data_IF_042816007313
#
_entry.id   IF_042816007313
#
_cell.length_a   1.000
_cell.length_b   1.000
_cell.length_c   1.000
_cell.angle_alpha   90.00
_cell.angle_beta   90.00
_cell.angle_gamma   90.00
#
_symmetry.space_group_name_H-M   'P 1'
#
loop_
_entity.id
_entity.type
_entity.pdbx_description
1 polymer ?
#
# COMPACT_ATOMS: atom_id res chain seq x y z
N UNK A 1 -20.19 47.68 -44.48
CA UNK A 1 -21.50 47.22 -43.42
C UNK A 1 -21.02 46.26 -42.63
N UNK A 2 -20.39 45.98 -41.29
CA UNK A 2 -20.18 45.74 -40.39
C UNK A 2 -20.97 45.89 -39.21
N UNK A 3 -21.87 45.19 -39.24
CA UNK A 3 -23.02 44.40 -38.48
C UNK A 3 -22.66 44.59 -37.02
N UNK A 4 -23.40 45.37 -35.89
CA UNK A 4 -22.75 44.76 -34.50
C UNK A 4 -22.88 43.82 -34.26
N UNK A 5 -22.35 42.31 -33.44
CA UNK A 5 -22.21 42.01 -33.31
C UNK A 5 -23.06 42.11 -31.44
N UNK A 6 -24.38 41.61 -31.02
CA UNK A 6 -24.62 42.12 -29.78
C UNK A 6 -24.20 41.05 -28.45
N UNK A 7 -23.54 41.76 -27.62
CA UNK A 7 -23.27 41.26 -26.71
C UNK A 7 -23.50 40.34 -25.62
N UNK A 8 -24.91 39.98 -26.20
CA UNK A 8 -25.59 38.79 -25.98
C UNK A 8 -24.60 37.37 -26.43
N UNK A 9 -23.91 37.58 -27.44
CA UNK A 9 -23.58 36.62 -28.07
C UNK A 9 -22.35 35.77 -27.48
N UNK A 10 -21.71 37.24 -26.85
CA UNK A 10 -20.22 37.01 -26.51
C UNK A 10 -20.25 36.31 -24.77
N UNK A 11 -21.53 36.57 -24.44
CA UNK A 11 -21.44 35.72 -22.94
C UNK A 11 -22.15 34.50 -23.26
N UNK A 12 -22.69 34.04 -24.65
CA UNK A 12 -22.71 33.13 -24.67
C UNK A 12 -22.24 32.00 -25.25
N UNK A 13 -21.13 32.48 -26.08
CA UNK A 13 -19.85 31.79 -26.61
C UNK A 13 -18.97 31.22 -25.39
N UNK A 14 -18.83 32.57 -24.31
CA UNK A 14 -18.46 31.96 -23.13
C UNK A 14 -18.55 30.89 -22.05
N UNK A 15 -20.34 30.97 -22.07
CA UNK A 15 -20.16 30.21 -21.02
C UNK A 15 -20.20 28.41 -22.00
N UNK A 16 -20.83 28.34 -23.04
CA UNK A 16 -20.34 27.32 -23.84
C UNK A 16 -18.77 26.66 -23.96
N UNK A 17 -17.62 27.55 -24.13
CA UNK A 17 -16.76 27.64 -24.16
C UNK A 17 -16.21 26.83 -22.56
N UNK A 18 -16.67 27.86 -21.18
CA UNK A 18 -16.18 27.10 -19.97
C UNK A 18 -17.13 25.56 -19.94
N UNK A 19 -18.37 25.62 -20.20
CA UNK A 19 -19.11 23.92 -19.76
C UNK A 19 -18.06 23.26 -20.53
N UNK A 20 -17.83 23.61 -21.71
CA UNK A 20 -17.14 22.28 -22.71
C UNK A 20 -15.54 21.78 -22.17
N UNK A 21 -15.17 23.00 -21.16
CA UNK A 21 -13.55 22.43 -20.28
C UNK A 21 -13.69 21.94 -19.21
N UNK A 22 -15.17 22.31 -18.54
CA UNK A 22 -15.50 21.86 -17.62
C UNK A 22 -15.99 20.30 -17.66
N UNK A 23 -16.20 19.49 -18.10
CA UNK A 23 -16.88 18.27 -18.80
C UNK A 23 -15.10 17.47 -18.84
N UNK A 24 -14.09 17.97 -19.82
CA UNK A 24 -13.04 17.19 -19.90
C UNK A 24 -12.19 16.74 -18.46
N UNK A 25 -12.11 18.20 -17.80
CA UNK A 25 -11.31 17.71 -16.40
C UNK A 25 -12.09 17.04 -15.36
N UNK A 26 -13.81 16.83 -14.93
CA UNK A 26 -14.47 16.17 -14.53
C UNK A 26 -14.09 14.22 -14.96
N UNK A 27 -13.91 14.24 -15.95
CA UNK A 27 -13.50 12.68 -16.50
C UNK A 27 -12.00 12.46 -16.27
N UNK A 28 -11.05 13.13 -15.99
CA UNK A 28 -9.49 13.05 -15.29
C UNK A 28 -9.75 12.16 -13.95
N UNK A 29 -11.07 12.27 -12.95
CA UNK A 29 -10.91 11.73 -11.93
C UNK A 29 -11.52 10.55 -11.43
N UNK A 30 -11.93 10.07 -12.61
CA UNK A 30 -12.39 8.75 -12.67
C UNK A 30 -11.41 7.54 -12.93
N UNK A 31 -9.91 7.71 -13.24
CA UNK A 31 -9.18 6.91 -12.88
C UNK A 31 -9.13 6.23 -11.76
N UNK A 32 -9.17 5.03 -11.77
CA UNK A 32 -8.90 4.11 -10.54
C UNK A 32 -8.18 4.91 -9.05
N UNK A 33 -8.77 5.38 -7.93
CA UNK A 33 -7.64 6.46 -6.81
C UNK A 33 -6.52 5.24 -6.58
N UNK A 34 -5.51 5.14 -7.15
CA UNK A 34 -4.65 4.80 -6.69
C UNK A 34 -3.31 5.66 -6.33
N UNK A 35 -3.89 7.10 -5.86
CA UNK A 35 -2.93 8.07 -5.51
C UNK A 35 -3.13 8.62 -4.00
N UNK A 36 -4.21 7.63 -3.28
CA UNK A 36 -4.24 8.26 -1.97
C UNK A 36 -2.78 7.27 -1.21
N UNK A 37 -2.32 8.27 -0.38
CA UNK A 37 -1.32 7.92 0.59
C UNK A 37 -1.42 6.72 1.36
N UNK A 38 -2.91 6.27 2.22
CA UNK A 38 -3.32 5.16 2.66
C UNK A 38 -3.30 3.71 1.71
N UNK A 39 -4.08 3.83 0.76
CA UNK A 39 -4.35 2.75 0.03
C UNK A 39 -2.99 2.40 -0.90
N UNK A 40 -2.18 3.69 -1.00
CA UNK A 40 -0.52 2.79 -1.50
C UNK A 40 0.42 2.40 -0.20
N UNK A 41 -0.12 2.86 0.89
CA UNK A 41 0.53 1.98 2.24
C UNK A 41 -0.17 0.55 2.31
N UNK A 42 -1.31 0.55 2.30
CA UNK A 42 -2.29 -1.24 2.63
C UNK A 42 -2.09 -1.61 1.38
N UNK A 43 -1.67 -1.13 -0.17
CA UNK A 43 -1.55 -2.12 -1.65
C UNK A 43 0.24 -2.38 -1.13
N UNK A 44 1.17 -1.24 -0.92
CA UNK A 44 2.69 -2.04 -0.84
C UNK A 44 2.63 -3.60 0.73
N UNK A 45 1.86 -3.08 1.69
CA UNK A 45 1.82 -4.33 2.54
C UNK A 45 1.69 -5.52 2.15
N UNK A 46 0.05 -5.43 1.20
CA UNK A 46 -0.52 -6.33 0.94
C UNK A 46 0.59 -6.63 -0.25
N UNK A 47 1.00 -6.12 -1.69
CA UNK A 47 1.73 -6.82 -2.20
C UNK A 47 3.38 -7.38 -1.63
N UNK A 48 4.02 -6.90 -0.35
CA UNK A 48 4.80 -7.81 0.87
C UNK A 48 4.38 -9.03 1.24
N UNK A 49 3.06 -8.98 1.76
CA UNK A 49 2.30 -10.40 2.24
C UNK A 49 2.06 -11.06 1.02
N UNK A 50 1.97 -10.82 -0.25
CA UNK A 50 1.65 -12.11 -1.07
C UNK A 50 3.02 -12.58 -1.59
N UNK A 51 4.17 -11.27 -1.83
CA UNK A 51 5.36 -12.10 -1.86
C UNK A 51 5.85 -13.18 -1.06
N UNK A 52 5.60 -12.94 0.37
CA UNK A 52 6.30 -13.75 1.33
C UNK A 52 5.56 -15.01 1.09
N UNK A 53 3.95 -14.85 1.04
CA UNK A 53 3.10 -16.19 1.21
C UNK A 53 3.82 -16.81 0.12
N UNK A 54 3.99 -16.64 -1.31
CA UNK A 54 4.47 -17.48 -2.51
C UNK A 54 5.56 -18.16 -2.08
N UNK A 55 6.35 -17.04 -1.55
CA UNK A 55 8.21 -17.86 -1.14
C UNK A 55 7.71 -18.75 -0.61
N UNK A 56 6.98 -18.56 1.12
CA UNK A 56 6.18 -19.91 1.92
C UNK A 56 5.75 -20.86 1.60
N UNK A 57 5.33 -21.13 0.59
CA UNK A 57 4.00 -22.01 -0.11
C UNK A 57 5.25 -23.06 -1.13
N UNK A 58 6.49 -22.20 -1.58
CA UNK A 58 7.51 -23.00 -1.72
C UNK A 58 7.63 -24.78 -1.38
N UNK A 59 7.94 -25.73 -2.20
CA UNK A 59 8.42 -26.65 -1.19
C UNK A 59 10.02 -27.16 -0.97
N UNK A 60 10.42 -25.81 -1.27
CA UNK A 60 12.10 -25.48 -1.03
C UNK A 60 11.79 -25.05 0.89
N UNK A 61 10.54 -24.56 0.92
CA UNK A 61 10.35 -23.63 2.51
C UNK A 61 10.29 -24.11 3.25
N UNK A 62 9.89 -25.65 3.13
CA UNK A 62 9.72 -26.71 4.36
C UNK A 62 10.70 -27.40 4.16
N UNK A 63 10.85 -28.60 5.58
CA UNK A 63 12.11 -29.19 5.85
C UNK A 63 11.71 -30.61 5.49
N UNK A 64 10.25 -31.11 5.09
CA UNK A 64 9.63 -31.92 4.42
C UNK A 64 9.61 -32.29 3.37
N UNK A 65 9.67 -30.73 2.73
CA UNK A 65 9.65 -30.66 1.04
C UNK A 65 8.59 -30.76 0.25
N UNK A 66 7.43 -31.05 1.35
CA UNK A 66 5.85 -30.91 0.75
C UNK A 66 5.44 -29.03 0.87
N UNK A 67 4.56 -28.71 0.00
CA UNK A 67 4.34 -27.14 0.18
C UNK A 67 3.78 -26.45 1.50
N UNK A 68 4.06 -25.98 2.20
CA UNK A 68 3.50 -25.59 2.80
C UNK A 68 1.78 -25.25 2.96
N UNK A 69 0.97 -25.41 3.66
CA UNK A 69 -0.22 -24.48 3.19
C UNK A 69 -0.65 -23.69 3.20
N UNK A 70 -1.69 -23.53 1.89
CA UNK A 70 -1.77 -21.87 1.94
C UNK A 70 -2.40 -21.16 2.81
N UNK A 71 -2.67 -21.50 3.88
CA UNK A 71 -3.32 -20.84 5.35
C UNK A 71 -2.07 -20.75 6.19
N UNK A 72 -1.16 -21.38 6.54
CA UNK A 72 -0.17 -21.28 7.19
C UNK A 72 0.95 -20.58 6.40
N UNK A 73 0.86 -20.55 5.42
CA UNK A 73 2.09 -19.85 4.46
C UNK A 73 1.41 -18.46 4.41
N UNK A 74 0.11 -17.94 4.58
CA UNK A 74 -0.38 -16.48 4.34
C UNK A 74 -0.19 -15.88 5.68
N UNK A 75 -0.60 -16.91 7.00
CA UNK A 75 -0.65 -16.22 8.07
C UNK A 75 0.62 -16.08 8.67
N UNK A 76 1.89 -16.92 8.62
CA UNK A 76 3.09 -17.33 9.04
C UNK A 76 3.60 -15.42 8.12
N UNK A 77 3.65 -15.27 7.11
CA UNK A 77 3.76 -14.06 6.09
C UNK A 77 3.59 -13.09 6.92
N UNK A 78 1.90 -12.90 6.97
CA UNK A 78 1.26 -11.80 7.63
C UNK A 78 1.62 -11.50 8.81
N UNK A 79 2.19 -12.56 9.68
CA UNK A 79 2.41 -12.55 11.01
C UNK A 79 4.08 -11.78 11.05
N UNK A 80 4.62 -12.26 10.48
CA UNK A 80 6.23 -12.28 10.39
C UNK A 80 6.21 -10.20 9.78
N UNK A 81 5.65 -9.86 8.26
CA UNK A 81 5.14 -8.63 8.09
C UNK A 81 4.75 -7.58 9.13
N UNK A 82 3.71 -8.29 10.12
CA UNK A 82 3.37 -7.24 10.86
C UNK A 82 4.39 -7.50 12.25
N UNK A 83 5.32 -8.22 12.26
CA UNK A 83 6.46 -8.07 13.70
C UNK A 83 5.15 -8.45 14.47
N UNK A 84 4.17 -9.89 14.72
CA UNK A 84 3.26 -9.72 15.62
C UNK A 84 4.05 -10.90 16.52
N UNK A 85 4.97 -12.07 16.24
CA UNK A 85 5.67 -13.36 16.00
C UNK A 85 4.37 -14.16 16.84
N UNK A 86 2.82 -14.37 16.22
CA UNK A 86 2.27 -15.07 15.92
C UNK A 86 2.49 -16.44 15.27
N UNK A 87 2.40 -17.85 15.81
CA UNK A 87 3.10 -18.98 14.88
C UNK A 87 1.83 -20.20 15.37
N UNK A 88 1.61 -20.85 14.24
CA UNK A 88 0.92 -21.62 14.10
C UNK A 88 1.23 -23.04 13.82
N UNK A 89 2.40 -23.06 13.59
CA UNK A 89 3.95 -24.44 13.24
C UNK A 89 4.91 -23.78 13.92
N UNK A 90 5.25 -25.21 14.54
CA UNK A 90 6.82 -24.88 14.75
C UNK A 90 7.78 -24.65 14.01
N UNK A 91 8.09 -23.25 14.70
CA UNK A 91 8.84 -22.67 13.39
C UNK A 91 10.39 -23.15 13.01
N UNK A 92 11.13 -23.88 14.26
CA UNK A 92 12.65 -24.48 14.10
C UNK A 92 12.43 -26.05 13.36
N UNK A 93 11.49 -26.40 13.35
CA UNK A 93 10.79 -27.42 12.78
C UNK A 93 10.34 -28.23 11.37
N UNK A 94 9.82 -27.12 11.10
CA UNK A 94 8.62 -27.04 9.76
C UNK A 94 9.33 -26.31 9.26
N UNK A 95 9.72 -25.25 9.05
CA UNK A 95 10.69 -24.51 7.93
C UNK A 95 11.99 -24.78 7.88
N UNK A 96 12.39 -24.69 6.78
CA UNK A 96 13.35 -25.01 5.99
C UNK A 96 14.38 -23.92 6.47
N UNK A 97 15.79 -23.73 6.10
CA UNK A 97 16.80 -22.69 6.28
C UNK A 97 16.51 -21.81 5.56
N UNK A 98 15.75 -22.12 4.14
CA UNK A 98 15.40 -21.07 3.36
C UNK A 98 14.11 -20.35 3.57
N UNK A 99 13.33 -21.27 4.08
CA UNK A 99 11.45 -20.80 4.91
C UNK A 99 12.06 -19.86 5.57
N UNK A 100 13.42 -19.89 6.81
CA UNK A 100 13.54 -19.18 8.28
C UNK A 100 13.93 -17.91 7.63
N UNK A 101 14.77 -18.07 6.46
CA UNK A 101 15.70 -16.91 6.20
C UNK A 101 14.86 -15.74 5.82
N UNK A 102 13.47 -16.64 4.74
CA UNK A 102 12.40 -15.96 4.24
C UNK A 102 11.45 -14.72 5.09
N UNK A 103 11.21 -15.74 6.66
CA UNK A 103 10.55 -15.43 7.43
C UNK A 103 11.42 -13.88 8.46
N UNK A 104 12.78 -14.43 8.36
CA UNK A 104 13.65 -13.64 8.96
C UNK A 104 13.59 -11.80 8.02
N UNK A 105 13.68 -12.06 6.56
CA UNK A 105 13.49 -11.02 6.00
C UNK A 105 12.11 -10.22 6.28
N UNK A 106 10.96 -11.38 5.76
CA UNK A 106 9.78 -10.39 6.21
C UNK A 106 9.47 -9.58 7.32
N UNK A 107 9.82 -10.02 8.55
CA UNK A 107 10.14 -9.29 9.58
C UNK A 107 11.22 -7.92 9.61
N UNK A 108 12.42 -8.08 9.08
CA UNK A 108 13.35 -6.95 8.65
C UNK A 108 12.58 -5.88 7.93
N UNK A 109 11.66 -6.42 7.15
CA UNK A 109 10.81 -5.50 6.05
C UNK A 109 9.61 -4.58 7.35
N UNK A 110 9.35 -5.75 7.55
CA UNK A 110 8.10 -5.29 8.54
C UNK A 110 8.31 -3.94 9.97
N UNK A 111 9.65 -4.57 10.51
CA UNK A 111 10.27 -3.40 11.57
C UNK A 111 10.47 -2.54 11.03
N UNK A 112 11.04 -1.88 9.90
CA UNK A 112 11.03 -0.88 9.57
C UNK A 112 9.94 0.22 9.24
N UNK A 113 9.05 -0.32 9.25
CA UNK A 113 7.63 0.33 9.09
C UNK A 113 7.32 0.78 10.67
N UNK A 114 7.73 0.03 11.83
CA UNK A 114 7.19 0.25 12.56
C UNK A 114 8.33 1.78 13.29
N UNK A 115 10.07 1.23 12.88
CA UNK A 115 10.73 2.54 13.24
C UNK A 115 10.00 3.85 12.41
N UNK A 116 9.78 3.68 11.62
CA UNK A 116 9.13 5.25 10.45
C UNK A 116 8.05 5.55 11.07
N UNK A 117 6.71 4.91 12.00
CA UNK A 117 5.89 4.93 12.72
C UNK A 117 6.38 5.25 13.79
N UNK A 118 7.53 5.34 14.56
CA UNK A 118 7.58 5.60 16.04
C UNK A 118 8.39 6.62 15.49
N UNK A 119 9.29 7.19 14.68
CA UNK A 119 9.71 8.35 14.33
C UNK A 119 8.82 9.29 14.27
N UNK A 120 8.10 9.25 13.32
CA UNK A 120 7.02 10.41 13.08
C UNK A 120 6.55 10.61 14.40
N UNK A 121 5.57 9.75 15.39
CA UNK A 121 5.01 10.07 16.40
C UNK A 121 5.78 10.97 17.18
N UNK A 122 7.17 10.67 17.56
CA UNK A 122 7.95 11.08 18.18
C UNK A 122 8.14 12.75 18.14
N UNK A 123 8.36 12.52 16.26
CA UNK A 123 8.26 14.38 16.26
C UNK A 123 7.43 15.05 16.67
N UNK A 124 5.97 14.50 16.61
CA UNK A 124 4.99 15.52 16.10
C UNK A 124 4.47 15.40 18.10
N UNK A 125 5.07 14.63 18.77
CA UNK A 125 5.42 14.58 20.39
C UNK A 125 6.05 16.10 20.67
N UNK A 126 7.14 16.26 20.07
CA UNK A 126 8.40 17.15 20.32
C UNK A 126 7.80 18.32 19.83
N UNK A 127 7.52 18.28 18.60
CA UNK A 127 6.84 19.62 18.15
C UNK A 127 5.95 20.37 18.34
N UNK A 128 4.75 19.34 19.82
CA UNK A 128 3.81 19.90 20.81
C UNK A 128 4.74 20.47 21.66
N UNK A 129 5.35 20.43 22.32
CA UNK A 129 6.22 20.52 23.79
C UNK A 129 6.80 21.66 23.19
N UNK A 130 7.90 22.10 22.05
CA UNK A 130 7.99 22.95 21.89
C UNK A 130 7.43 24.35 21.31
N UNK A 131 5.70 24.64 21.75
CA UNK A 131 4.94 25.45 21.66
C UNK A 131 4.34 26.15 23.02
N UNK A 132 5.08 25.85 24.08
CA UNK A 132 4.87 26.44 25.43
C UNK A 132 5.95 27.16 26.08
#
# INVERSE_FOLDING_TARGET
MIGRGSASDVSRWSRLLLRGRLGLESSLHRLPGWGRPPQLTAAAFAAVVALGTALLTLPAATETGESAGWLTALFTATSAVCVTGLIIVDTPVYWSAFGEVVILGLIQVGGFGIMSLATMLSLLVTRRVRLR
#
